data_IF_941016116286
#
_entry.id   IF_941016116286
#
_cell.length_a   1.000
_cell.length_b   1.000
_cell.length_c   1.000
_cell.angle_alpha   90.00
_cell.angle_beta   90.00
_cell.angle_gamma   90.00
#
_symmetry.space_group_name_H-M   'P 1'
#
loop_
_entity.id
_entity.type
_entity.pdbx_description
1 polymer ?
#
# COMPACT_ATOMS: atom_id res chain seq x y z
N UNK A 1 -10.81 11.78 13.58
CA UNK A 1 -10.91 10.76 13.69
C UNK A 1 -11.27 10.66 15.61
N UNK A 2 -12.21 10.45 16.40
CA UNK A 2 -12.46 11.01 17.66
C UNK A 2 -11.57 9.94 18.35
N UNK A 3 -11.03 10.34 19.15
CA UNK A 3 -10.44 9.24 20.49
C UNK A 3 -11.20 8.51 20.84
N UNK A 4 -10.72 6.99 20.41
CA UNK A 4 -11.56 6.14 21.19
C UNK A 4 -11.82 6.39 22.86
N UNK A 5 -12.93 6.14 23.39
CA UNK A 5 -12.86 6.00 25.16
C UNK A 5 -12.39 4.98 25.52
N UNK A 6 -11.87 4.62 26.53
CA UNK A 6 -11.02 3.26 27.18
C UNK A 6 -12.12 2.48 27.26
N UNK A 7 -13.29 3.19 27.74
CA UNK A 7 -14.19 1.98 28.31
C UNK A 7 -14.32 1.31 26.94
N UNK A 8 -14.74 1.81 25.57
CA UNK A 8 -15.34 1.37 24.49
C UNK A 8 -14.52 0.40 23.82
N UNK A 9 -13.19 1.18 23.55
CA UNK A 9 -12.11 0.08 23.41
C UNK A 9 -11.93 -1.26 24.27
N UNK A 10 -11.74 -1.61 25.49
CA UNK A 10 -11.71 -3.00 25.78
C UNK A 10 -13.15 -3.69 24.99
N UNK A 11 -14.30 -3.07 25.43
CA UNK A 11 -15.41 -3.45 25.17
C UNK A 11 -15.03 -4.46 23.79
N UNK A 12 -15.11 -3.68 22.68
CA UNK A 12 -14.84 -3.93 21.14
C UNK A 12 -13.99 -5.23 21.10
N UNK A 13 -13.04 -4.70 21.92
CA UNK A 13 -11.75 -6.30 22.45
C UNK A 13 -12.46 -7.58 22.41
N UNK A 14 -13.43 -6.98 23.76
CA UNK A 14 -14.12 -8.56 24.29
C UNK A 14 -15.26 -9.02 23.29
N UNK A 15 -15.74 -8.08 22.46
CA UNK A 15 -16.58 -8.76 21.61
C UNK A 15 -15.86 -9.55 20.39
N UNK A 16 -14.89 -8.74 19.94
CA UNK A 16 -14.25 -9.43 19.48
C UNK A 16 -13.42 -10.68 19.64
N UNK A 17 -13.02 -10.89 20.75
CA UNK A 17 -12.56 -12.14 21.20
C UNK A 17 -13.72 -13.30 21.30
N UNK A 18 -14.64 -12.94 21.92
CA UNK A 18 -16.31 -13.46 21.84
C UNK A 18 -16.69 -14.45 20.44
N UNK A 19 -16.77 -13.21 19.55
CA UNK A 19 -16.41 -13.55 17.73
C UNK A 19 -15.99 -14.45 17.45
N UNK A 20 -14.71 -14.81 17.71
CA UNK A 20 -14.05 -15.89 17.57
C UNK A 20 -13.65 -17.01 18.40
N UNK A 21 -14.27 -17.23 19.72
CA UNK A 21 -14.07 -17.95 20.49
C UNK A 21 -13.08 -17.55 21.16
N UNK A 22 -12.48 -16.97 21.53
CA UNK A 22 -11.04 -16.27 21.99
C UNK A 22 -11.52 -15.89 23.34
N UNK A 23 -10.41 -16.33 24.25
CA UNK A 23 -10.48 -15.78 26.05
C UNK A 23 -9.80 -14.45 25.74
N UNK A 24 -10.74 -13.29 26.20
CA UNK A 24 -10.45 -11.90 26.36
C UNK A 24 -9.53 -11.67 27.45
N UNK A 25 -9.17 -12.32 28.31
CA UNK A 25 -8.23 -12.25 29.79
C UNK A 25 -8.40 -13.80 30.08
N UNK A 26 -6.98 -14.04 30.33
CA UNK A 26 -5.68 -13.34 30.06
C UNK A 26 -6.09 -13.73 28.39
N UNK A 27 -5.30 -13.22 27.68
CA UNK A 27 -5.26 -12.91 26.35
C UNK A 27 -3.94 -13.57 25.77
N UNK A 28 -3.74 -14.29 25.08
CA UNK A 28 -2.30 -14.38 24.54
C UNK A 28 -1.56 -13.24 23.81
N UNK A 29 -0.66 -12.76 24.04
CA UNK A 29 0.10 -12.18 23.17
C UNK A 29 -0.06 -12.26 21.67
N UNK A 30 -0.38 -13.51 20.87
CA UNK A 30 -0.62 -13.19 19.13
C UNK A 30 -2.10 -12.61 19.39
N UNK A 31 -2.94 -12.97 20.11
CA UNK A 31 -4.20 -12.83 20.47
C UNK A 31 -4.29 -10.77 20.09
N UNK A 32 -3.71 -10.38 20.91
CA UNK A 32 -3.68 -8.65 20.99
C UNK A 32 -2.81 -8.63 19.36
N UNK A 33 -1.86 -9.38 19.20
CA UNK A 33 -1.42 -9.14 17.38
C UNK A 33 -2.34 -8.86 16.27
N UNK A 34 -3.01 -10.13 17.02
CA UNK A 34 -4.08 -10.41 15.39
C UNK A 34 -5.11 -9.79 15.60
N UNK A 35 -5.41 -8.89 16.70
CA UNK A 35 -6.73 -8.09 16.82
C UNK A 35 -6.19 -6.38 16.38
N UNK A 36 -4.60 -6.12 16.26
CA UNK A 36 -4.07 -4.82 15.82
C UNK A 36 -4.06 -5.19 14.42
N UNK A 37 -3.50 -6.02 14.07
CA UNK A 37 -3.95 -6.22 12.50
C UNK A 37 -5.28 -6.27 11.85
N UNK A 38 -6.35 -7.16 12.78
CA UNK A 38 -7.54 -6.85 12.28
C UNK A 38 -7.99 -4.82 12.10
N UNK A 39 -7.69 -4.14 13.27
CA UNK A 39 -7.97 -2.91 13.39
C UNK A 39 -7.09 -2.16 12.27
N UNK A 40 -6.12 -2.22 11.64
CA UNK A 40 -6.08 -1.49 10.44
C UNK A 40 -6.22 -1.24 9.47
N UNK A 41 -8.03 -2.15 8.92
CA UNK A 41 -8.54 -1.76 7.56
C UNK A 41 -9.45 -0.31 8.44
N UNK A 42 -9.77 -0.65 9.88
CA UNK A 42 -10.84 0.54 9.92
C UNK A 42 -10.27 1.95 10.94
N UNK A 43 -8.62 1.55 11.64
CA UNK A 43 -8.20 2.55 12.00
C UNK A 43 -6.94 3.16 11.86
N UNK A 44 -6.61 4.27 11.96
CA UNK A 44 -5.06 4.86 11.78
C UNK A 44 -3.97 4.18 13.05
N UNK A 45 -2.60 3.95 12.86
CA UNK A 45 -1.90 3.31 13.87
C UNK A 45 -1.95 3.77 14.68
N UNK A 46 -1.99 5.33 15.18
CA UNK A 46 -1.95 5.89 16.95
C UNK A 46 -3.49 5.57 17.37
N UNK A 47 -4.30 5.43 17.03
CA UNK A 47 -5.91 4.76 17.52
C UNK A 47 -5.70 3.56 17.85
N UNK A 48 -4.85 2.19 16.60
CA UNK A 48 -4.05 0.66 17.04
C UNK A 48 -3.68 0.99 18.43
N UNK A 49 -2.52 1.60 18.61
CA UNK A 49 -1.54 1.39 19.35
C UNK A 49 -2.46 2.26 20.91
N UNK A 50 -3.17 2.72 20.66
CA UNK A 50 -4.11 3.67 22.01
C UNK A 50 -4.75 1.97 22.49
N UNK A 51 -5.71 1.49 21.53
CA UNK A 51 -6.29 0.61 21.86
C UNK A 51 -5.25 -0.92 22.45
N UNK A 52 -4.13 -1.11 21.91
CA UNK A 52 -3.50 -1.62 22.75
C UNK A 52 -3.09 -1.40 24.08
N UNK A 53 -2.84 -0.09 24.39
CA UNK A 53 -2.57 0.37 25.13
C UNK A 53 -3.84 0.23 26.40
N UNK A 54 -4.50 0.38 26.43
CA UNK A 54 -5.92 -0.11 27.33
C UNK A 54 -6.33 -1.37 27.51
N UNK A 55 -6.08 -2.13 26.32
CA UNK A 55 -6.36 -3.56 26.76
C UNK A 55 -5.24 -3.81 27.35
N UNK A 56 -3.99 -3.42 27.31
CA UNK A 56 -2.75 -4.07 28.68
C UNK A 56 -3.15 -3.53 29.93
N UNK A 57 -3.84 -2.36 29.97
CA UNK A 57 -3.72 -1.69 31.26
C UNK A 57 -5.27 -2.83 31.95
N UNK A 58 -6.15 -3.21 31.13
CA UNK A 58 -7.28 -3.99 31.48
C UNK A 58 -6.36 -5.45 32.06
N UNK A 59 -5.80 -6.09 31.16
CA UNK A 59 -4.84 -7.20 31.95
C UNK A 59 -3.81 -7.10 32.76
N UNK A 60 -3.48 -5.78 33.30
CA UNK A 60 -2.30 -5.37 34.80
C UNK A 60 -3.21 -5.15 35.37
N UNK A 61 -4.38 -4.65 35.33
CA UNK A 61 -5.84 -4.69 36.08
C UNK A 61 -6.04 -6.00 36.90
N UNK A 62 -6.22 -7.03 36.30
CA UNK A 62 -7.05 -8.09 36.20
C UNK A 62 -5.90 -9.50 36.68
N UNK A 63 -5.16 -9.40 36.07
CA UNK A 63 -4.37 -10.76 35.17
C UNK A 63 -2.44 -10.26 35.76
N UNK A 64 -2.01 -9.18 35.88
CA UNK A 64 -0.69 -8.73 35.83
C UNK A 64 0.16 -9.13 34.57
N UNK A 65 -0.49 -9.94 33.95
CA UNK A 65 0.07 -9.82 32.35
C UNK A 65 -0.05 -8.47 31.29
N UNK A 66 1.43 -8.27 30.57
CA UNK A 66 1.13 -7.36 30.21
C UNK A 66 1.75 -7.70 28.31
N UNK A 67 0.72 -7.86 28.19
CA UNK A 67 0.51 -8.36 26.99
C UNK A 67 0.95 -7.39 25.80
N UNK A 68 1.07 -6.05 25.65
CA UNK A 68 1.85 -5.20 24.72
C UNK A 68 3.57 -4.91 25.30
N UNK A 69 4.13 -5.47 25.69
CA UNK A 69 5.77 -5.70 25.53
C UNK A 69 5.83 -7.18 25.35
N UNK A 70 5.05 -7.71 24.57
CA UNK A 70 5.56 -8.91 24.10
C UNK A 70 5.98 -8.65 22.45
N UNK A 71 7.37 -9.26 22.14
CA UNK A 71 7.92 -8.57 20.81
C UNK A 71 7.24 -9.01 20.04
N UNK A 72 6.10 -9.91 19.51
CA UNK A 72 5.43 -10.55 18.45
C UNK A 72 4.23 -9.36 18.56
N UNK A 73 4.14 -8.29 19.16
CA UNK A 73 2.88 -7.44 19.39
C UNK A 73 3.73 -6.14 19.18
N UNK A 74 4.74 -5.79 19.66
CA UNK A 74 6.13 -4.53 19.33
C UNK A 74 6.06 -4.50 17.51
N UNK A 75 7.00 -5.58 17.01
CA UNK A 75 6.61 -6.54 15.71
C UNK A 75 5.43 -6.34 14.76
N UNK A 76 4.42 -6.53 15.34
CA UNK A 76 3.34 -6.20 14.49
C UNK A 76 3.17 -4.59 14.27
N UNK A 77 2.93 -3.87 15.13
CA UNK A 77 3.02 -2.73 15.76
C UNK A 77 3.65 -1.84 14.36
N UNK A 78 4.82 -2.12 14.56
CA UNK A 78 6.00 -2.06 13.41
C UNK A 78 5.63 -1.71 12.11
N UNK A 79 5.29 -2.89 12.17
CA UNK A 79 4.82 -3.56 10.33
C UNK A 79 3.57 -2.78 10.00
N UNK A 80 2.67 -2.36 11.04
CA UNK A 80 1.18 -1.71 10.69
C UNK A 80 1.63 -0.10 10.54
N UNK A 81 2.51 0.45 11.38
CA UNK A 81 3.48 1.73 11.00
C UNK A 81 3.62 2.12 9.73
N UNK A 82 5.14 0.90 9.96
CA UNK A 82 5.61 1.26 8.23
C UNK A 82 4.70 1.20 6.92
N UNK A 83 3.52 0.43 6.93
CA UNK A 83 2.60 0.43 5.85
C UNK A 83 1.72 1.12 6.01
N UNK A 84 1.52 2.12 7.39
CA UNK A 84 0.56 3.61 7.03
C UNK A 84 1.48 4.66 6.25
N UNK A 85 2.92 4.97 6.68
CA UNK A 85 3.67 5.41 6.30
C UNK A 85 3.84 5.62 4.52
N UNK A 86 3.92 4.16 4.42
CA UNK A 86 4.07 3.80 2.61
C UNK A 86 2.42 4.35 1.77
N UNK A 87 1.51 3.62 2.52
CA UNK A 87 0.10 4.16 2.22
C UNK A 87 -0.19 6.01 1.84
N UNK A 88 0.26 6.48 2.96
CA UNK A 88 0.45 8.46 2.94
C UNK A 88 1.31 8.57 2.17
N UNK A 89 2.79 8.35 1.80
CA UNK A 89 3.54 8.40 0.78
C UNK A 89 2.67 8.08 -0.41
N UNK A 90 1.94 7.00 -0.72
CA UNK A 90 1.54 6.13 -2.54
C UNK A 90 0.58 7.32 -2.52
N UNK A 91 -0.44 7.75 -1.41
CA UNK A 91 -1.08 8.87 -1.65
C UNK A 91 -0.64 10.29 -2.09
N UNK A 92 0.09 10.91 -1.57
CA UNK A 92 0.85 12.32 -2.10
C UNK A 92 1.12 12.08 -3.14
N UNK A 93 1.81 10.79 -3.22
CA UNK A 93 2.23 10.67 -4.68
C UNK A 93 0.75 10.92 -6.02
N UNK A 94 0.38 9.82 -5.64
CA UNK A 94 -1.24 9.69 -6.42
C UNK A 94 -2.08 10.85 -6.51
N UNK A 95 -1.46 11.99 -5.53
CA UNK A 95 -1.92 13.05 -5.73
C UNK A 95 -2.02 13.88 -5.98
N UNK A 96 -0.04 13.89 -6.13
CA UNK A 96 0.37 15.02 -7.39
C UNK A 96 0.15 14.85 -8.65
N UNK A 97 -0.97 15.61 -9.20
CA UNK A 97 -1.31 15.58 -10.63
C UNK A 97 0.02 16.00 -11.78
N UNK A 98 0.88 16.52 -10.81
CA UNK A 98 2.07 17.27 -12.29
C UNK A 98 3.18 16.65 -10.69
N UNK A 99 4.40 16.17 -11.47
CA UNK A 99 5.46 15.79 -11.16
C UNK A 99 6.45 17.05 -11.62
N UNK A 100 7.36 17.93 -10.33
CA UNK A 100 8.40 18.64 -10.84
C UNK A 100 9.10 18.71 -11.91
N UNK A 101 9.39 17.76 -12.40
CA UNK A 101 9.59 17.31 -13.93
C UNK A 101 9.07 17.78 -15.35
N UNK A 102 7.80 17.58 -14.96
CA UNK A 102 6.16 18.00 -16.14
C UNK A 102 7.06 19.83 -16.18
N UNK A 103 7.24 20.45 -15.20
CA UNK A 103 7.62 21.76 -15.24
C UNK A 103 8.69 22.31 -16.16
N UNK A 104 8.83 22.40 -17.16
CA UNK A 104 10.23 23.05 -17.66
C UNK A 104 11.16 24.16 -16.73
N UNK A 105 12.03 23.83 -16.32
CA UNK A 105 12.71 25.28 -15.58
C UNK A 105 12.73 26.31 -16.82
N UNK A 106 12.63 27.22 -16.09
CA UNK A 106 12.34 28.66 -16.66
C UNK A 106 13.63 29.24 -17.61
N UNK A 107 14.77 28.49 -17.60
CA UNK A 107 16.08 28.87 -18.34
C UNK A 107 15.70 28.19 -19.65
N UNK A 108 15.01 27.37 -20.62
CA UNK A 108 14.92 27.15 -21.56
C UNK A 108 13.63 27.10 -22.64
N UNK A 109 12.94 28.52 -22.24
CA UNK A 109 12.11 29.15 -23.22
C UNK A 109 13.12 28.81 -24.92
N UNK A 110 12.66 27.84 -25.47
CA UNK A 110 13.46 27.56 -26.52
C UNK A 110 12.75 28.66 -27.82
N UNK A 111 13.82 29.17 -27.76
CA UNK A 111 13.46 30.46 -29.42
C UNK A 111 12.63 29.62 -30.32
N UNK A 112 11.82 30.49 -30.76
CA UNK A 112 10.94 29.77 -32.08
C UNK A 112 11.26 29.16 -33.37
N UNK A 113 12.96 29.65 -33.55
CA UNK A 113 13.87 28.85 -34.78
C UNK A 113 13.86 27.23 -34.22
N UNK A 114 14.64 27.23 -33.04
CA UNK A 114 14.59 25.88 -32.43
C UNK A 114 13.67 24.64 -32.59
N UNK A 115 12.13 25.31 -32.32
CA UNK A 115 11.03 24.18 -32.42
C UNK A 115 11.27 23.91 -34.40
N UNK A 116 11.51 25.36 -34.66
CA UNK A 116 10.81 24.74 -36.17
C UNK A 116 11.95 23.87 -36.84
N UNK A 117 13.03 23.79 -36.14
CA UNK A 117 14.43 22.93 -36.90
C UNK A 117 14.30 21.24 -36.49
N UNK A 118 13.30 20.83 -35.01
CA UNK A 118 13.71 20.05 -34.37
C UNK A 118 11.76 19.13 -35.42
N UNK A 119 10.97 20.01 -35.65
CA UNK A 119 9.59 19.82 -36.21
C UNK A 119 9.93 19.22 -37.66
N UNK A 120 11.01 19.85 -38.45
CA UNK A 120 11.39 18.83 -39.69
C UNK A 120 12.13 18.02 -39.52
N UNK A 121 13.33 17.41 -38.55
CA UNK A 121 13.62 16.66 -38.41
C UNK A 121 12.79 15.22 -37.74
N UNK A 122 12.02 15.65 -37.31
CA UNK A 122 11.07 14.40 -36.67
C UNK A 122 10.18 13.64 -37.65
N UNK A 123 10.07 15.02 -38.91
CA UNK A 123 8.84 14.27 -39.85
C UNK A 123 10.19 13.39 -40.46
N UNK A 124 11.03 13.89 -41.28
CA UNK A 124 12.13 12.82 -42.03
C UNK A 124 12.15 11.75 -41.36
N UNK A 125 12.78 11.64 -40.10
CA UNK A 125 12.79 10.33 -39.28
C UNK A 125 11.69 9.50 -38.98
N UNK A 126 10.02 9.90 -39.28
CA UNK A 126 9.13 8.96 -39.37
C UNK A 126 8.84 8.46 -40.34
N UNK A 127 9.31 9.17 -41.83
CA UNK A 127 9.27 8.85 -43.02
C UNK A 127 10.11 7.50 -43.22
N UNK A 128 10.98 7.43 -42.48
CA UNK A 128 12.00 6.47 -42.87
C UNK A 128 11.83 4.99 -41.71
N UNK A 129 11.23 4.97 -40.90
CA UNK A 129 10.57 3.83 -40.28
C UNK A 129 9.05 3.41 -40.28
N UNK A 130 8.51 4.41 -41.41
CA UNK A 130 7.31 3.66 -41.51
C UNK A 130 7.34 2.67 -42.97
N UNK A 131 8.47 2.26 -43.73
CA UNK A 131 9.09 1.48 -44.65
C UNK A 131 9.30 0.06 -44.03
N UNK A 132 9.63 0.22 -43.09
CA UNK A 132 9.92 -1.21 -42.30
C UNK A 132 9.27 -1.84 -41.80
N UNK A 133 8.03 -1.28 -41.35
CA UNK A 133 6.60 -2.43 -41.18
C UNK A 133 5.65 -2.61 -42.12
N UNK A 134 5.79 -2.83 -42.54
CA UNK A 134 4.92 -3.74 -43.76
C UNK A 134 4.41 -4.78 -43.49
N UNK A 135 3.03 -4.78 -43.32
CA UNK A 135 1.87 -6.26 -43.31
C UNK A 135 2.31 -7.21 -44.34
N UNK A 136 2.17 -8.24 -43.56
CA UNK A 136 2.74 -9.88 -44.44
C UNK A 136 1.57 -9.78 -45.12
N UNK A 137 1.55 -9.79 -46.11
CA UNK A 137 0.38 -10.14 -47.24
C UNK A 137 0.14 -12.10 -47.04
N UNK A 138 0.81 -12.73 -46.82
CA UNK A 138 0.35 -14.41 -46.42
C UNK A 138 0.24 -14.83 -44.77
N UNK A 139 -0.14 -15.28 -44.51
CA UNK A 139 -0.27 -15.99 -43.07
C UNK A 139 0.14 -17.31 -43.24
N UNK A 140 0.92 -17.16 -41.89
CA UNK A 140 1.94 -18.41 -41.48
C UNK A 140 1.36 -19.97 -41.78
N UNK A 141 1.64 -21.03 -42.35
CA UNK A 141 0.86 -22.16 -42.76
C UNK A 141 2.00 -23.13 -41.71
N UNK A 142 0.95 -23.59 -40.94
CA UNK A 142 1.44 -24.24 -39.78
C UNK A 142 1.14 -25.70 -39.89
N UNK A 143 2.57 -26.40 -39.89
CA UNK A 143 2.13 -28.21 -40.25
C UNK A 143 2.19 -28.95 -38.87
N UNK A 144 1.28 -29.57 -39.07
CA UNK A 144 0.67 -30.46 -38.05
C UNK A 144 1.53 -31.81 -37.89
N UNK A 145 2.13 -31.80 -37.12
CA UNK A 145 3.27 -33.34 -36.60
C UNK A 145 2.28 -35.07 -36.83
N UNK A 146 2.53 -35.56 -37.95
CA UNK A 146 2.17 -37.37 -37.94
C UNK A 146 2.01 -37.95 -36.73
N UNK A 147 0.90 -38.06 -36.78
CA UNK A 147 0.75 -39.16 -35.40
C UNK A 147 1.39 -40.45 -35.37
N UNK A 148 2.18 -41.09 -34.88
CA UNK A 148 3.12 -42.42 -34.55
C UNK A 148 2.35 -43.43 -34.78
N UNK A 149 1.94 -44.11 -35.56
CA UNK A 149 1.43 -45.40 -35.56
C UNK A 149 2.73 -47.03 -35.72
#
# INVERSE_FOLDING_TARGET
>A
MPRLNQTTAWKFFVEWCQKRGLKPLPAHPWTVAAYARWCETHHRYQTIVNMVKVIAKEHMRKSRKRPDRHPLVTRTLNLIAKRQEQREEDKVRAAALFHEEDFAPAEVAETTAQRVHREVQTRTQGAARGLRRALRGTPKLVSRRPSLT
#
